data_IF_427237624820
#
_entry.id   IF_427237624820
#
_cell.length_a   1.000
_cell.length_b   1.000
_cell.length_c   1.000
_cell.angle_alpha   90.00
_cell.angle_beta   90.00
_cell.angle_gamma   90.00
#
_symmetry.space_group_name_H-M   'P 1'
#
loop_
_entity.id
_entity.type
_entity.pdbx_description
1 polymer ?
#
# COMPACT_ATOMS: atom_id res chain seq x y z
N UNK A 1 -0.84 9.13 12.42
CA UNK A 1 -1.16 7.76 13.11
C UNK A 1 -0.71 6.63 11.81
N UNK A 2 -0.05 5.75 12.79
CA UNK A 2 0.15 4.11 11.63
C UNK A 2 -0.80 3.20 12.08
N UNK A 3 -1.29 2.64 11.26
CA UNK A 3 -2.10 1.32 11.25
C UNK A 3 -1.96 0.34 11.04
N UNK A 4 -2.86 -0.88 11.29
CA UNK A 4 -1.85 -2.37 10.57
C UNK A 4 -3.05 -2.60 10.10
N UNK A 5 -3.20 -3.29 8.71
CA UNK A 5 -4.35 -4.00 8.00
C UNK A 5 -3.81 -5.13 7.57
N UNK A 6 -5.25 -6.00 7.11
CA UNK A 6 -4.70 -7.00 6.39
C UNK A 6 -4.98 -7.00 4.97
N UNK A 7 -4.67 -7.34 3.98
CA UNK A 7 -5.77 -7.71 2.50
C UNK A 7 -4.96 -8.91 2.27
N UNK A 8 -5.81 -9.84 1.71
CA UNK A 8 -5.36 -11.10 0.91
C UNK A 8 -4.64 -11.99 2.07
N UNK A 9 -4.76 -12.02 2.84
CA UNK A 9 -3.65 -12.64 3.80
C UNK A 9 -2.52 -12.23 4.12
N UNK A 10 -2.20 -10.87 3.65
CA UNK A 10 -0.94 -10.34 3.87
C UNK A 10 -1.16 -8.95 4.72
N UNK A 11 -0.05 -8.41 5.51
CA UNK A 11 0.28 -7.58 6.64
C UNK A 11 0.25 -6.10 5.79
N UNK A 12 -0.41 -5.46 5.67
CA UNK A 12 -0.23 -3.91 5.38
C UNK A 12 -0.13 -3.00 6.25
N UNK A 13 0.68 -1.99 6.14
CA UNK A 13 0.98 -0.74 7.31
C UNK A 13 0.38 -0.05 6.65
N UNK A 14 -0.78 1.09 7.00
CA UNK A 14 -1.11 2.41 7.01
C UNK A 14 -0.59 3.23 7.18
N UNK A 15 0.09 4.54 7.31
CA UNK A 15 1.01 5.46 7.70
C UNK A 15 0.25 6.95 7.26
N UNK A 16 -0.62 7.23 8.08
CA UNK A 16 -1.42 8.38 7.72
C UNK A 16 -0.64 10.22 8.50
N UNK A 17 -0.78 10.91 7.76
CA UNK A 17 0.04 12.49 8.31
C UNK A 17 -0.62 13.48 7.36
N UNK A 18 -0.81 14.84 8.01
CA UNK A 18 -1.34 15.70 7.73
C UNK A 18 -0.60 16.27 7.17
N UNK A 19 -0.58 17.21 5.86
CA UNK A 19 0.64 17.53 4.99
C UNK A 19 0.26 19.11 4.55
N UNK A 20 1.19 20.09 4.14
CA UNK A 20 0.84 21.12 4.31
C UNK A 20 0.03 21.28 3.62
N UNK A 21 -1.13 22.54 4.10
CA UNK A 21 -2.37 23.05 3.49
C UNK A 21 -3.68 22.16 3.79
N UNK A 22 -3.23 21.94 4.94
CA UNK A 22 -4.14 21.20 5.78
C UNK A 22 -4.96 20.12 5.36
N UNK A 23 -4.58 19.44 4.22
CA UNK A 23 -4.48 17.78 3.34
C UNK A 23 -4.04 16.45 4.37
N UNK A 24 -4.59 15.75 4.16
CA UNK A 24 -4.29 14.52 4.53
C UNK A 24 -3.25 13.16 3.68
N UNK A 25 -2.53 12.97 3.90
CA UNK A 25 -1.26 12.21 3.47
C UNK A 25 -1.56 10.80 3.68
N UNK A 26 -1.93 9.36 3.17
CA UNK A 26 -1.54 7.99 3.61
C UNK A 26 -0.50 7.56 2.58
N UNK A 27 0.38 6.61 3.17
CA UNK A 27 1.22 5.45 2.30
C UNK A 27 1.20 4.48 2.76
N UNK A 28 1.39 3.21 2.25
CA UNK A 28 1.27 1.75 2.72
C UNK A 28 2.39 1.08 2.54
N UNK A 29 2.56 0.36 2.97
CA UNK A 29 3.51 -0.43 2.99
C UNK A 29 3.69 -1.90 3.71
N UNK A 30 3.75 -3.09 2.52
CA UNK A 30 3.84 -4.51 2.74
C UNK A 30 5.52 -5.06 3.16
N UNK A 31 4.97 -5.17 4.41
CA UNK A 31 6.71 -6.05 5.34
C UNK A 31 7.30 -7.03 4.00
N UNK A 32 6.26 -8.12 3.72
CA UNK A 32 6.64 -8.93 2.63
C UNK A 32 7.64 -8.90 1.21
N UNK A 33 7.31 -7.21 1.08
CA UNK A 33 7.57 -6.61 -0.26
C UNK A 33 8.58 -5.50 -0.37
N UNK A 34 8.87 -5.77 1.15
CA UNK A 34 9.66 -4.54 1.54
C UNK A 34 10.93 -4.47 0.42
N UNK A 35 11.27 -5.14 -0.08
CA UNK A 35 12.31 -5.60 -1.24
C UNK A 35 12.07 -4.68 -2.52
N UNK A 36 11.31 -4.35 -2.89
CA UNK A 36 10.72 -4.53 -4.46
C UNK A 36 10.83 -2.72 -3.88
N UNK A 37 10.11 -2.15 -3.16
CA UNK A 37 10.24 -0.23 -3.18
C UNK A 37 10.63 0.47 -2.25
N UNK A 38 11.79 0.20 -1.50
CA UNK A 38 12.61 1.19 -0.70
C UNK A 38 11.56 1.83 0.43
N UNK A 39 10.76 1.48 1.14
CA UNK A 39 10.07 1.47 2.29
C UNK A 39 8.20 2.36 2.33
N UNK A 40 8.05 2.98 1.47
CA UNK A 40 6.58 3.52 1.17
C UNK A 40 6.16 3.54 -0.22
N UNK A 41 4.94 2.61 -0.72
CA UNK A 41 4.56 3.13 -2.20
C UNK A 41 3.38 3.85 -1.95
N UNK A 42 3.50 4.76 -1.81
CA UNK A 42 2.27 5.85 -1.41
C UNK A 42 2.90 7.09 -2.15
N UNK A 43 2.54 7.58 -2.90
CA UNK A 43 1.45 8.87 -3.80
C UNK A 43 2.81 10.24 -3.88
N UNK A 44 1.88 10.76 -4.59
CA UNK A 44 2.91 12.05 -5.04
C UNK A 44 2.70 12.80 -3.52
N UNK A 45 3.38 13.43 -3.06
CA UNK A 45 3.45 13.95 -1.59
C UNK A 45 2.97 15.36 -1.75
N UNK A 46 2.20 15.91 -3.14
CA UNK A 46 1.73 16.87 -3.40
C UNK A 46 0.55 16.87 -3.60
N UNK A 47 0.04 15.40 -3.67
CA UNK A 47 -1.61 14.94 -3.84
C UNK A 47 -2.11 14.86 -2.30
N UNK A 48 -2.15 15.83 -2.02
CA UNK A 48 -3.25 14.80 -0.36
C UNK A 48 -4.49 15.19 -0.74
N UNK A 49 -5.10 14.37 0.39
CA UNK A 49 -6.48 14.02 0.27
C UNK A 49 -7.63 15.43 1.01
N UNK A 50 -8.55 15.53 1.16
CA UNK A 50 -9.27 16.39 2.01
C UNK A 50 -9.79 15.98 3.54
N UNK A 51 -9.67 14.71 3.23
CA UNK A 51 -10.06 13.76 4.47
C UNK A 51 -9.00 12.51 5.40
N UNK A 52 -8.75 12.44 6.20
CA UNK A 52 -8.01 11.57 6.54
C UNK A 52 -8.72 10.18 6.29
N UNK A 53 -9.89 10.39 5.95
CA UNK A 53 -10.57 8.48 5.46
C UNK A 53 -10.59 8.29 4.23
N UNK A 54 -10.22 9.43 3.45
CA UNK A 54 -10.10 9.43 1.83
C UNK A 54 -8.56 9.20 1.57
N UNK A 55 -7.80 9.60 2.40
CA UNK A 55 -6.46 9.63 2.28
C UNK A 55 -6.36 7.81 2.23
N UNK A 56 -6.57 7.45 3.55
CA UNK A 56 -6.78 5.37 4.17
C UNK A 56 -7.22 4.92 2.83
N UNK A 57 -8.26 5.20 2.95
CA UNK A 57 -9.19 4.60 1.96
C UNK A 57 -8.43 4.12 0.34
N UNK A 58 -8.10 5.19 0.05
CA UNK A 58 -7.04 5.10 -1.34
C UNK A 58 -6.05 4.36 -0.93
N UNK A 59 -5.34 4.47 -0.26
CA UNK A 59 -3.90 3.87 -0.03
C UNK A 59 -4.22 2.48 0.42
N UNK A 60 -5.37 2.15 1.13
CA UNK A 60 -5.42 1.02 0.86
C UNK A 60 -5.90 0.14 -0.30
N UNK A 61 -6.95 0.50 -0.81
CA UNK A 61 -7.25 0.17 -2.12
C UNK A 61 -6.19 0.45 -3.03
N UNK A 62 -5.35 0.89 -3.35
CA UNK A 62 -3.62 0.74 -3.62
C UNK A 62 -3.41 -0.50 -3.08
N UNK A 63 -3.06 -0.88 -2.00
CA UNK A 63 -2.35 -1.82 -1.76
C UNK A 63 -2.93 -3.29 -2.14
N UNK A 64 -4.33 -3.26 -1.71
CA UNK A 64 -5.49 -4.32 -2.69
C UNK A 64 -5.07 -4.24 -3.86
N UNK A 65 -4.72 -3.77 -4.98
CA UNK A 65 -4.30 -3.80 -6.10
C UNK A 65 -2.77 -3.96 -6.49
N UNK A 66 -1.80 -3.92 -5.04
CA UNK A 66 -0.61 -4.41 -5.80
C UNK A 66 -0.20 -5.71 -5.10
N UNK A 67 -0.94 -6.02 -4.29
CA UNK A 67 -1.13 -7.72 -3.64
C UNK A 67 -2.07 -8.37 -4.90
N UNK A 68 -3.02 -7.85 -5.68
CA UNK A 68 -3.28 -8.70 -6.56
C UNK A 68 -2.86 -8.84 -8.06
N UNK A 69 -2.05 -7.55 -8.32
CA UNK A 69 -0.88 -7.62 -9.58
C UNK A 69 0.04 -8.99 -9.30
N UNK A 70 0.82 -8.83 -7.67
CA UNK A 70 1.74 -9.59 -6.69
C UNK A 70 1.45 -11.39 -7.26
N UNK A 71 -0.14 -11.50 -6.97
CA UNK A 71 -0.37 -12.80 -7.04
C UNK A 71 -0.51 -13.59 -8.09
N UNK A 72 -0.57 -12.27 -9.35
CA UNK A 72 -0.42 -12.96 -10.84
C UNK A 72 0.83 -13.45 -11.46
N UNK A 73 1.67 -12.38 -11.07
CA UNK A 73 3.01 -12.93 -10.97
C UNK A 73 4.04 -13.79 -9.89
N UNK A 74 2.98 -14.59 -8.99
CA UNK A 74 3.49 -15.76 -8.16
C UNK A 74 2.73 -17.15 -9.07
N UNK A 75 1.37 -16.87 -9.55
CA UNK A 75 1.30 -17.74 -10.24
C UNK A 75 1.62 -17.94 -12.03
N UNK A 76 2.11 -17.20 -12.38
CA UNK A 76 2.53 -17.28 -13.66
C UNK A 76 4.17 -18.37 -13.44
N UNK A 77 4.54 -18.37 -12.33
CA UNK A 77 6.03 -18.85 -11.83
C UNK A 77 6.01 -20.19 -11.70
N UNK A 78 5.05 -21.49 -11.60
CA UNK A 78 4.94 -22.78 -11.90
C UNK A 78 4.45 -23.42 -12.71
N UNK A 79 4.88 -23.95 -13.60
CA UNK A 79 5.46 -25.60 -13.03
C UNK A 79 7.26 -25.40 -13.82
N UNK A 80 8.64 -25.96 -13.45
CA UNK A 80 8.95 -27.48 -13.83
C UNK A 80 9.29 -28.53 -12.70
N UNK A 81 8.89 -29.69 -11.76
CA UNK A 81 9.66 -30.56 -11.54
C UNK A 81 10.31 -31.20 -12.48
N UNK A 82 11.43 -31.49 -11.91
CA UNK A 82 12.18 -32.49 -12.72
C UNK A 82 12.87 -33.29 -11.47
#
# INVERSE_FOLDING_TARGET
MTETCYAKGKKVILVTSQIKNGKWLCTFSIPEFSHLDGGLQGQDPSKGHKTEWDARSNAFQRAKLFLDRSQDMTQGLAPEKI
#
